data_IF_159764899031
#
_entry.id   IF_159764899031
#
_cell.length_a   1.000
_cell.length_b   1.000
_cell.length_c   1.000
_cell.angle_alpha   90.00
_cell.angle_beta   90.00
_cell.angle_gamma   90.00
#
_symmetry.space_group_name_H-M   'P 1'
#
loop_
_entity.id
_entity.type
_entity.pdbx_description
1 polymer ?
#
# COMPACT_ATOMS: atom_id res chain seq x y z
N UNK A 1 -12.20 -22.76 -6.32
CA UNK A 1 -10.95 -21.58 -6.45
C UNK A 1 -11.39 -20.94 -6.04
N UNK A 2 -10.47 -20.62 -4.86
CA UNK A 2 -10.31 -19.99 -3.42
C UNK A 2 -9.40 -19.23 -3.53
N UNK A 3 -9.45 -17.80 -4.36
CA UNK A 3 -8.24 -16.88 -4.58
C UNK A 3 -8.85 -15.94 -3.91
N UNK A 4 -7.84 -15.34 -3.14
CA UNK A 4 -8.44 -13.71 -2.19
C UNK A 4 -7.43 -12.46 -2.32
N UNK A 5 -8.34 -11.40 -2.62
CA UNK A 5 -7.13 -9.97 -2.83
C UNK A 5 -8.15 -8.89 -1.37
N UNK A 6 -7.09 -8.34 -0.74
CA UNK A 6 -7.83 -7.40 -0.35
C UNK A 6 -6.55 -6.12 -0.43
N UNK A 7 -7.99 -5.24 -0.51
CA UNK A 7 -7.15 -3.94 -1.34
C UNK A 7 -7.53 -2.97 -0.01
N UNK A 8 -6.28 -2.36 0.49
CA UNK A 8 -6.51 -1.12 1.70
C UNK A 8 -6.45 -0.09 1.27
N UNK A 9 -7.45 1.20 1.42
CA UNK A 9 -7.03 2.15 0.95
C UNK A 9 -7.23 3.69 1.91
N UNK A 10 -6.80 4.83 1.10
CA UNK A 10 -6.72 5.77 1.65
C UNK A 10 -7.05 7.00 0.83
N UNK A 11 -8.33 7.74 0.99
CA UNK A 11 -8.43 8.97 0.55
C UNK A 11 -8.97 10.42 2.30
N UNK A 12 -7.58 10.22 1.74
CA UNK A 12 -7.56 11.98 2.62
C UNK A 12 -8.41 12.79 1.39
N UNK A 13 -9.46 13.58 1.36
CA UNK A 13 -9.84 14.68 0.81
C UNK A 13 -10.89 14.14 -0.05
N UNK A 14 -11.76 15.55 -0.14
CA UNK A 14 -13.17 15.70 -1.34
C UNK A 14 -12.72 15.57 -2.51
N UNK A 15 -11.80 15.00 -2.86
CA UNK A 15 -11.19 15.35 -4.64
C UNK A 15 -12.56 14.48 -5.25
N UNK A 16 -13.01 14.10 -6.27
CA UNK A 16 -13.65 13.58 -7.31
C UNK A 16 -12.98 12.34 -7.83
N UNK A 17 -12.11 11.93 -7.14
CA UNK A 17 -11.76 10.41 -7.53
C UNK A 17 -12.86 9.38 -8.19
N UNK A 18 -12.67 8.93 -9.35
CA UNK A 18 -13.74 8.98 -10.09
C UNK A 18 -14.40 8.11 -9.52
N UNK A 19 -16.31 8.00 -9.40
CA UNK A 19 -17.32 7.18 -8.70
C UNK A 19 -16.86 6.00 -8.75
N UNK A 20 -16.44 5.36 -9.22
CA UNK A 20 -15.58 3.60 -9.78
C UNK A 20 -14.25 3.40 -8.99
N UNK A 21 -13.72 4.35 -8.34
CA UNK A 21 -12.27 3.66 -7.51
C UNK A 21 -12.82 3.64 -5.84
N UNK A 22 -12.91 2.75 -5.11
CA UNK A 22 -11.82 1.29 -5.52
C UNK A 22 -13.26 0.30 -6.11
N UNK A 23 -13.89 0.66 -6.20
CA UNK A 23 -14.55 -0.56 -7.17
C UNK A 23 -14.91 -1.37 -8.39
N UNK A 24 -13.57 -0.25 -9.08
CA UNK A 24 -13.12 -0.90 -10.49
C UNK A 24 -12.09 -2.38 -9.74
N UNK A 25 -11.10 -2.15 -8.92
CA UNK A 25 -10.23 -2.66 -8.38
C UNK A 25 -10.89 -4.26 -8.04
N UNK A 26 -12.11 -3.97 -7.09
CA UNK A 26 -12.57 -5.06 -5.91
C UNK A 26 -13.60 -5.58 -7.25
N UNK A 27 -14.30 -5.21 -8.66
CA UNK A 27 -14.97 -5.67 -10.00
C UNK A 27 -14.43 -6.54 -10.37
N UNK A 28 -12.85 -5.88 -10.55
CA UNK A 28 -11.88 -6.49 -11.55
C UNK A 28 -11.47 -8.46 -11.26
N UNK A 29 -11.00 -7.72 -9.68
CA UNK A 29 -10.56 -8.87 -9.42
C UNK A 29 -11.79 -9.81 -8.59
N UNK A 30 -12.78 -9.42 -8.34
CA UNK A 30 -14.29 -10.82 -8.33
C UNK A 30 -14.41 -11.54 -9.84
N UNK A 31 -14.18 -10.52 -10.68
CA UNK A 31 -14.30 -11.34 -11.68
C UNK A 31 -13.49 -12.41 -12.11
N UNK A 32 -12.02 -12.29 -11.54
CA UNK A 32 -11.47 -13.71 -11.43
C UNK A 32 -11.58 -14.58 -11.18
N UNK A 33 -12.66 -15.18 -9.89
CA UNK A 33 -12.99 -15.69 -8.79
C UNK A 33 -12.86 -15.43 -7.43
N UNK A 34 -12.13 -14.09 -7.07
CA UNK A 34 -11.65 -14.12 -5.78
C UNK A 34 -12.73 -13.29 -5.22
N UNK A 35 -12.56 -13.72 -3.75
CA UNK A 35 -13.17 -12.69 -2.79
C UNK A 35 -12.10 -11.67 -2.67
N UNK A 36 -12.98 -10.31 -2.53
CA UNK A 36 -12.35 -8.92 -2.63
C UNK A 36 -12.45 -8.13 -1.23
N UNK A 37 -11.95 -7.74 -0.42
CA UNK A 37 -12.28 -6.75 0.61
C UNK A 37 -11.67 -5.52 0.47
N UNK A 38 -12.26 -4.50 0.32
CA UNK A 38 -11.95 -3.27 -0.18
C UNK A 38 -12.31 -2.48 1.19
N UNK A 39 -11.27 -1.83 2.19
CA UNK A 39 -11.25 -1.55 3.46
C UNK A 39 -11.16 -0.28 3.71
N UNK A 40 -11.76 0.85 4.64
CA UNK A 40 -11.85 1.93 4.58
C UNK A 40 -10.51 2.24 6.24
N UNK A 41 -10.44 3.12 6.48
CA UNK A 41 -9.60 3.45 7.86
C UNK A 41 -10.07 5.01 8.23
N UNK A 42 -9.94 5.17 9.65
CA UNK A 42 -9.90 6.68 9.96
C UNK A 42 -9.00 7.99 8.99
N UNK A 43 -9.39 8.75 9.10
CA UNK A 43 -9.00 10.23 8.53
C UNK A 43 -7.80 10.66 9.18
N UNK A 44 -6.99 11.23 8.76
CA UNK A 44 -6.33 12.30 9.22
C UNK A 44 -7.34 13.79 9.08
N UNK A 45 -7.88 14.41 10.02
CA UNK A 45 -8.50 15.53 9.32
C UNK A 45 -7.31 17.06 9.40
N UNK A 46 -7.76 17.38 7.91
CA UNK A 46 -7.12 19.04 7.40
C UNK A 46 -8.23 19.93 7.14
N UNK A 47 -8.02 20.92 8.28
CA UNK A 47 -8.91 22.15 7.98
C UNK A 47 -7.86 22.89 7.51
N UNK A 48 -7.70 23.60 6.24
CA UNK A 48 -6.77 24.59 5.96
C UNK A 48 -7.19 25.79 5.96
N UNK A 49 -8.37 26.36 6.46
CA UNK A 49 -8.43 27.49 7.04
C UNK A 49 -8.28 27.10 8.75
N UNK A 50 -7.64 25.98 9.79
CA UNK A 50 -7.67 26.94 10.69
C UNK A 50 -5.92 27.39 10.68
N UNK A 51 -6.26 28.73 11.18
CA UNK A 51 -4.65 28.96 11.43
C UNK A 51 -3.95 28.28 12.96
N UNK A 52 -4.05 26.82 13.12
CA UNK A 52 -3.65 25.79 14.22
C UNK A 52 -2.12 25.76 14.10
N UNK A 53 -1.33 26.87 14.88
CA UNK A 53 0.05 26.55 14.79
C UNK A 53 0.59 25.48 15.85
N UNK A 54 -1.05 25.17 16.46
CA UNK A 54 -0.74 23.91 17.36
C UNK A 54 -1.92 22.49 17.54
N UNK A 55 -2.55 23.18 16.42
CA UNK A 55 -3.48 22.06 16.15
C UNK A 55 -4.44 20.61 17.11
N UNK A 56 -5.27 21.50 18.20
CA UNK A 56 -5.54 20.63 19.38
C UNK A 56 -7.06 21.29 19.39
N UNK A 57 -7.54 20.73 18.29
CA UNK A 57 -9.48 21.25 18.18
C UNK A 57 -9.75 20.07 18.60
N UNK A 58 -11.01 20.00 19.31
CA UNK A 58 -11.70 18.68 19.82
C UNK A 58 -12.49 18.17 18.61
N UNK A 59 -11.96 17.97 17.04
CA UNK A 59 -12.34 16.88 16.13
C UNK A 59 -11.21 15.90 16.62
N UNK A 60 -11.68 14.51 16.99
CA UNK A 60 -10.99 13.47 16.71
C UNK A 60 -10.17 13.55 15.29
N UNK A 61 -9.37 13.45 15.34
CA UNK A 61 -8.06 13.31 13.83
C UNK A 61 -7.87 12.05 14.27
N UNK A 62 -7.48 11.18 13.62
CA UNK A 62 -6.70 10.00 13.76
C UNK A 62 -5.56 10.35 13.75
N UNK A 63 -4.76 9.85 14.41
CA UNK A 63 -2.87 10.12 14.53
C UNK A 63 -2.38 8.18 14.27
N UNK A 64 -0.88 8.29 14.33
CA UNK A 64 -0.88 6.99 14.46
C UNK A 64 -0.64 6.41 15.89
N UNK A 65 -1.04 4.94 16.14
CA UNK A 65 -1.30 3.98 15.23
C UNK A 65 -2.48 3.87 14.31
N UNK A 66 -3.62 4.69 14.97
CA UNK A 66 -4.97 4.10 14.21
C UNK A 66 -5.04 3.88 13.41
N UNK A 67 -4.05 4.43 12.00
CA UNK A 67 -4.43 3.94 10.81
C UNK A 67 -3.82 2.14 10.58
N UNK A 68 -2.82 2.11 11.25
CA UNK A 68 -2.32 0.85 11.62
C UNK A 68 -3.28 -0.41 12.00
N UNK A 69 -3.71 0.12 13.30
CA UNK A 69 -4.78 -0.53 14.33
C UNK A 69 -6.44 -0.61 13.21
N UNK A 70 -6.34 0.00 12.16
CA UNK A 70 -7.40 -0.14 11.01
C UNK A 70 -7.27 -1.10 10.54
N UNK A 71 -6.10 -1.79 10.10
CA UNK A 71 -5.40 -2.73 9.04
C UNK A 71 -6.07 -3.95 10.01
N UNK A 72 -5.47 -3.89 11.64
CA UNK A 72 -5.04 -5.09 12.41
C UNK A 72 -7.05 -5.27 12.07
N UNK A 73 -7.94 -4.85 12.63
CA UNK A 73 -9.36 -4.81 12.68
C UNK A 73 -9.64 -5.41 11.78
N UNK A 74 -9.46 -4.71 10.28
CA UNK A 74 -9.85 -5.40 9.18
C UNK A 74 -9.69 -6.26 8.64
N UNK A 75 -8.45 -7.20 9.48
CA UNK A 75 -7.61 -8.65 8.76
C UNK A 75 -8.57 -9.56 9.63
N UNK A 76 -8.38 -9.30 11.20
CA UNK A 76 -9.55 -9.89 12.46
C UNK A 76 -10.77 -10.22 11.45
N UNK A 77 -11.67 -8.92 11.22
CA UNK A 77 -12.70 -9.42 10.42
C UNK A 77 -12.46 -10.67 9.09
N UNK A 78 -11.97 -10.36 8.20
CA UNK A 78 -11.08 -11.10 7.39
C UNK A 78 -10.97 -12.53 8.12
N UNK A 79 -9.98 -12.95 8.64
CA UNK A 79 -9.84 -14.14 9.27
C UNK A 79 -11.44 -14.89 10.08
N UNK A 80 -12.02 -13.95 10.58
CA UNK A 80 -13.37 -14.42 11.23
C UNK A 80 -14.41 -14.92 10.24
N UNK A 81 -14.04 -14.05 9.13
CA UNK A 81 -16.02 -13.83 7.78
C UNK A 81 -15.50 -14.65 7.33
N UNK A 82 -14.55 -14.42 6.24
CA UNK A 82 -14.38 -14.75 4.84
C UNK A 82 -14.77 -15.95 4.69
N UNK A 83 -14.81 -17.08 5.10
CA UNK A 83 -15.00 -18.44 4.94
C UNK A 83 -16.64 -18.75 4.80
N UNK A 84 -16.94 -17.91 5.80
CA UNK A 84 -18.24 -17.73 5.38
C UNK A 84 -19.30 -17.39 4.13
N UNK A 85 -20.29 -18.66 3.71
CA UNK A 85 -20.77 -18.69 2.50
C UNK A 85 -21.80 -17.43 2.10
N UNK A 86 -21.93 -16.35 2.75
CA UNK A 86 -22.27 -14.92 2.31
C UNK A 86 -21.60 -13.79 1.52
N UNK A 87 -19.95 -14.54 1.90
CA UNK A 87 -19.02 -13.69 1.58
C UNK A 87 -18.25 -14.32 0.41
N UNK A 88 -18.65 -15.43 -0.04
CA UNK A 88 -17.83 -16.57 -1.36
C UNK A 88 -17.13 -17.27 -0.27
N UNK A 89 -17.19 -17.60 0.41
CA UNK A 89 -16.29 -18.67 1.16
C UNK A 89 -15.04 -18.79 0.92
N UNK A 90 -14.34 -17.65 0.93
CA UNK A 90 -12.97 -17.61 0.38
C UNK A 90 -11.85 -18.27 2.11
N UNK A 91 -10.52 -18.52 1.50
CA UNK A 91 -9.90 -19.50 2.32
C UNK A 91 -8.95 -18.43 3.32
N UNK A 92 -8.82 -17.91 4.27
CA UNK A 92 -8.06 -17.44 5.39
C UNK A 92 -6.83 -17.85 5.34
N UNK A 93 -6.38 -18.52 4.97
CA UNK A 93 -4.91 -19.08 4.64
C UNK A 93 -4.33 -18.45 3.30
N UNK A 94 -5.22 -17.93 2.21
CA UNK A 94 -5.29 -17.38 1.30
C UNK A 94 -5.07 -15.96 0.60
N UNK A 95 -4.92 -15.23 2.19
CA UNK A 95 -5.27 -13.41 2.07
C UNK A 95 -3.81 -12.76 1.48
N UNK A 96 -4.30 -12.04 0.60
CA UNK A 96 -3.01 -11.34 -0.09
C UNK A 96 -2.93 -9.80 0.33
N UNK A 97 -2.76 -9.02 0.79
CA UNK A 97 -2.67 -7.52 1.20
C UNK A 97 -2.27 -6.45 0.22
N UNK A 98 -3.09 -5.75 -0.19
CA UNK A 98 -3.31 -4.42 -1.57
C UNK A 98 -2.82 -3.35 -0.81
N UNK A 99 -1.62 -2.77 -0.97
CA UNK A 99 -1.82 -0.98 -0.68
C UNK A 99 -1.33 -0.13 -1.45
N UNK A 100 -2.43 0.77 -1.71
CA UNK A 100 -1.69 2.09 -2.43
C UNK A 100 -1.55 3.39 -1.73
N UNK A 101 -0.22 4.13 -1.78
CA UNK A 101 0.56 5.11 -1.74
C UNK A 101 0.15 4.85 0.56
N UNK A 102 -0.34 5.87 0.70
CA UNK A 102 -0.82 5.68 2.20
C UNK A 102 -1.04 4.49 2.92
N UNK A 103 -2.26 4.09 1.91
CA UNK A 103 -2.88 2.35 2.08
C UNK A 103 -1.93 1.59 2.44
N UNK A 104 -1.03 1.26 1.49
CA UNK A 104 0.19 0.42 1.67
C UNK A 104 1.24 0.55 3.05
N UNK A 105 1.08 1.87 3.14
CA UNK A 105 2.25 2.20 4.73
C UNK A 105 1.37 2.05 5.51
N UNK A 106 0.17 1.98 5.52
CA UNK A 106 -0.31 1.47 6.81
C UNK A 106 -0.46 -0.07 6.98
N UNK A 107 -0.48 -1.11 5.97
CA UNK A 107 -0.15 -2.26 5.56
C UNK A 107 1.08 -2.55 6.45
N UNK A 108 2.25 -1.48 5.87
CA UNK A 108 3.68 -2.25 6.17
C UNK A 108 3.83 -2.05 8.01
N UNK A 109 2.97 -0.91 8.63
CA UNK A 109 3.12 -0.92 9.72
C UNK A 109 2.42 -2.02 10.57
N UNK A 110 1.63 -2.43 10.39
CA UNK A 110 0.29 -3.58 11.23
C UNK A 110 0.52 -5.21 10.38
N UNK A 111 1.97 -5.16 9.68
CA UNK A 111 2.26 -6.43 8.63
C UNK A 111 2.78 -6.99 10.06
N UNK A 112 1.88 -7.94 11.06
CA UNK A 112 3.24 -8.92 11.94
C UNK A 112 2.48 -10.31 11.84
N UNK A 113 1.09 -10.70 11.25
CA UNK A 113 0.60 -12.14 11.10
C UNK A 113 1.06 -12.90 9.65
N UNK A 114 0.93 -13.76 9.66
CA UNK A 114 0.61 -14.65 8.15
C UNK A 114 -0.59 -14.27 7.60
N UNK A 115 -0.11 -13.59 5.99
CA UNK A 115 -0.60 -13.80 4.59
C UNK A 115 0.25 -14.23 3.57
N UNK A 116 -0.35 -14.78 2.78
CA UNK A 116 0.09 -15.28 1.50
C UNK A 116 1.01 -14.17 0.76
N UNK A 117 0.72 -13.21 0.57
CA UNK A 117 2.02 -12.20 -0.05
C UNK A 117 0.75 -10.44 0.15
N UNK A 118 2.05 -9.99 -0.23
CA UNK A 118 1.85 -8.20 0.55
C UNK A 118 2.06 -7.65 -0.76
N UNK A 119 1.26 -6.60 -1.39
CA UNK A 119 1.56 -5.75 -2.45
C UNK A 119 1.49 -4.30 -1.89
N UNK A 120 2.76 -3.90 -2.56
CA UNK A 120 2.68 -2.27 -1.96
C UNK A 120 2.61 -1.34 -3.41
N UNK A 121 2.00 -0.40 -3.58
CA UNK A 121 1.95 0.37 -4.90
C UNK A 121 2.44 1.65 -4.76
N UNK A 122 3.05 2.52 -5.75
CA UNK A 122 3.98 3.71 -5.17
C UNK A 122 3.43 4.21 -3.51
N UNK A 123 3.87 3.35 -2.49
CA UNK A 123 3.94 3.59 -1.10
C UNK A 123 5.05 4.32 -0.41
N UNK A 124 4.73 5.53 0.14
CA UNK A 124 5.71 6.29 0.64
C UNK A 124 6.75 5.86 1.83
N UNK A 125 7.13 4.94 1.35
CA UNK A 125 8.23 4.22 2.66
C UNK A 125 8.98 5.37 3.38
N UNK A 126 8.84 6.40 2.84
CA UNK A 126 9.98 7.55 4.00
C UNK A 126 8.99 8.86 3.46
N UNK A 127 9.33 9.94 3.79
CA UNK A 127 8.34 11.42 3.71
C UNK A 127 9.65 12.26 3.54
N UNK A 128 9.80 13.18 2.93
CA UNK A 128 10.53 14.40 3.02
C UNK A 128 10.43 15.59 3.87
N UNK A 129 10.73 15.57 4.70
CA UNK A 129 11.55 17.12 5.84
C UNK A 129 11.74 18.15 5.78
N UNK A 130 12.21 18.26 4.36
CA UNK A 130 12.41 19.77 3.95
C UNK A 130 11.25 20.18 3.47
N UNK A 131 10.30 20.00 3.04
CA UNK A 131 9.06 20.50 2.59
C UNK A 131 7.90 20.93 3.94
N UNK A 132 7.93 22.55 4.37
CA UNK A 132 7.11 22.95 5.01
C UNK A 132 5.47 22.66 5.43
N UNK A 133 4.99 22.07 4.05
CA UNK A 133 3.70 21.49 4.14
C UNK A 133 3.59 20.25 4.49
N UNK A 134 4.67 19.08 4.10
CA UNK A 134 4.88 17.73 4.48
C UNK A 134 5.27 17.40 5.79
N UNK A 135 6.06 18.65 6.63
CA UNK A 135 6.15 18.57 8.24
C UNK A 135 4.80 18.93 8.75
N UNK A 136 3.75 20.02 8.11
CA UNK A 136 2.59 20.16 8.70
C UNK A 136 1.83 18.81 8.82
N UNK A 137 1.79 18.16 7.97
CA UNK A 137 1.16 16.38 7.23
C UNK A 137 1.40 15.37 8.55
N UNK A 138 2.79 15.25 8.40
CA UNK A 138 3.10 14.59 8.99
C UNK A 138 3.30 14.63 10.71
N UNK A 139 3.48 15.75 11.62
CA UNK A 139 3.17 16.13 12.50
C UNK A 139 1.68 16.20 13.09
N UNK A 140 0.54 16.10 12.28
CA UNK A 140 -0.90 15.91 12.18
C UNK A 140 -0.79 14.38 12.59
N UNK A 141 -0.40 13.62 12.21
CA UNK A 141 -0.23 12.12 12.10
C UNK A 141 0.16 11.58 12.89
N UNK A 142 1.47 11.92 13.21
CA UNK A 142 2.56 11.18 13.59
C UNK A 142 2.93 11.88 14.99
N UNK A 143 2.47 13.07 15.25
CA UNK A 143 2.93 13.85 16.49
C UNK A 143 4.00 14.78 16.54
N UNK A 144 4.70 14.31 15.33
CA UNK A 144 6.30 14.42 15.33
C UNK A 144 6.66 14.64 14.05
N UNK A 145 7.74 15.04 13.44
CA UNK A 145 7.88 15.30 12.03
C UNK A 145 9.66 14.94 12.14
N UNK A 146 9.90 14.16 13.54
CA UNK A 146 10.92 13.53 13.97
C UNK A 146 10.80 11.69 13.62
N UNK A 147 11.88 11.40 12.51
CA UNK A 147 12.16 10.40 11.87
C UNK A 147 11.76 9.19 12.68
N UNK A 148 12.83 9.39 14.25
CA UNK A 148 12.50 8.46 14.78
C UNK A 148 11.22 8.02 15.56
N UNK A 149 10.10 8.67 15.45
CA UNK A 149 8.39 9.01 15.58
C UNK A 149 7.83 8.03 14.59
N UNK A 150 7.84 7.73 13.16
CA UNK A 150 7.37 7.25 12.07
C UNK A 150 6.69 5.90 12.52
N UNK A 151 7.38 4.98 13.34
CA UNK A 151 7.20 3.65 13.73
C UNK A 151 8.16 2.76 12.18
N UNK A 152 7.63 1.60 11.84
CA UNK A 152 7.44 0.91 11.06
C UNK A 152 8.48 1.44 9.48
N UNK A 153 7.51 2.67 8.92
CA UNK A 153 7.91 3.23 7.88
C UNK A 153 9.83 3.80 8.35
N UNK A 154 9.73 4.14 9.03
CA UNK A 154 11.22 4.61 9.54
C UNK A 154 12.12 3.23 9.09
N UNK A 155 11.71 2.03 9.32
CA UNK A 155 12.80 0.96 10.16
C UNK A 155 12.89 0.12 8.71
N UNK A 156 12.63 -0.02 7.69
CA UNK A 156 12.46 -0.02 6.20
C UNK A 156 13.86 0.73 6.11
N UNK A 157 13.56 1.85 5.42
CA UNK A 157 14.67 2.87 4.72
C UNK A 157 15.72 3.73 5.69
N UNK A 158 16.20 3.39 6.60
CA UNK A 158 17.47 3.79 7.55
C UNK A 158 18.13 2.47 8.17
N UNK A 159 19.76 2.60 6.91
CA UNK A 159 20.38 1.01 7.54
C UNK A 159 21.33 1.65 8.23
N UNK A 160 21.57 2.93 9.13
CA UNK A 160 22.56 3.03 10.19
C UNK A 160 21.85 3.46 11.60
N UNK A 161 20.23 3.26 11.66
CA UNK A 161 20.25 3.75 12.93
C UNK A 161 19.16 2.07 14.03
N UNK A 162 19.07 1.45 13.07
CA UNK A 162 18.72 -0.23 13.11
C UNK A 162 19.34 -0.57 14.22
N UNK A 163 18.66 0.45 15.80
CA UNK A 163 19.15 -0.47 16.99
C UNK A 163 19.40 -2.00 16.87
N UNK A 164 20.07 -2.94 17.84
CA UNK A 164 19.47 -4.04 18.10
C UNK A 164 18.40 -5.25 18.59
N UNK A 165 16.89 -3.48 18.98
CA UNK A 165 16.07 -3.86 19.91
C UNK A 165 15.18 -4.09 18.80
N UNK A 166 14.75 -3.56 17.65
CA UNK A 166 13.64 -3.59 16.94
C UNK A 166 13.47 -5.53 16.48
N UNK A 167 12.92 -6.47 17.56
CA UNK A 167 12.60 -7.53 16.93
C UNK A 167 11.86 -8.26 16.35
N UNK A 168 10.96 -7.43 16.10
CA UNK A 168 9.55 -7.35 15.50
C UNK A 168 9.92 -6.84 13.79
N UNK A 169 10.76 -6.54 13.46
CA UNK A 169 10.84 -6.72 11.91
C UNK A 169 11.86 -7.34 11.27
N UNK A 170 12.26 -8.24 12.26
CA UNK A 170 13.23 -9.47 12.19
C UNK A 170 12.07 -10.32 11.23
N UNK A 171 10.65 -10.19 11.53
CA UNK A 171 9.95 -11.54 11.17
C UNK A 171 9.92 -11.24 9.73
N UNK A 172 9.61 -10.14 8.98
CA UNK A 172 9.20 -9.61 7.78
C UNK A 172 10.20 -9.98 6.61
N UNK A 173 11.57 -9.42 7.22
CA UNK A 173 13.17 -9.33 6.33
C UNK A 173 13.98 -11.00 7.00
N UNK A 174 13.54 -11.74 7.76
CA UNK A 174 14.47 -12.61 8.44
C UNK A 174 14.12 -13.72 7.09
N UNK A 175 13.18 -14.04 6.55
CA UNK A 175 12.87 -15.14 5.25
C UNK A 175 11.57 -14.37 4.97
N UNK A 176 12.52 -14.05 3.72
CA UNK A 176 11.64 -12.75 2.15
C UNK A 176 11.58 -14.74 1.41
N UNK A 177 11.22 -16.04 1.95
CA UNK A 177 10.59 -17.38 1.36
C UNK A 177 9.42 -17.45 1.95
N UNK A 178 9.04 -16.66 3.03
CA UNK A 178 7.57 -16.74 3.60
C UNK A 178 6.69 -16.38 3.11
N UNK A 179 6.81 -14.85 3.17
CA UNK A 179 5.54 -13.52 2.38
C UNK A 179 6.43 -13.01 1.11
N UNK A 180 5.62 -13.62 0.01
CA UNK A 180 6.19 -13.14 -1.27
C UNK A 180 5.53 -11.39 -0.95
N UNK A 181 6.82 -10.38 -1.66
CA UNK A 181 6.64 -9.01 -1.43
C UNK A 181 6.30 -8.60 -3.10
N UNK A 182 5.33 -8.25 -3.71
CA UNK A 182 5.33 -7.28 -4.79
C UNK A 182 5.65 -6.00 -4.73
N UNK A 183 6.37 -5.22 -4.81
CA UNK A 183 6.81 -3.29 -5.15
C UNK A 183 6.38 -3.05 -6.38
N UNK A 184 5.29 -2.42 -6.72
CA UNK A 184 5.03 -1.76 -7.62
C UNK A 184 4.97 -0.31 -7.85
N UNK A 185 5.88 0.72 -8.52
CA UNK A 185 5.55 1.74 -8.96
C UNK A 185 5.64 1.93 -10.68
N UNK A 186 5.62 3.51 -10.51
CA UNK A 186 5.30 4.24 -11.87
C UNK A 186 6.37 5.05 -12.23
N UNK A 187 6.51 5.29 -13.88
CA UNK A 187 7.24 5.91 -14.62
C UNK A 187 7.31 7.26 -13.93
N UNK A 188 6.42 7.63 -13.93
CA UNK A 188 5.67 9.16 -13.89
C UNK A 188 5.32 9.44 -12.51
N UNK A 189 6.49 9.27 -11.46
CA UNK A 189 6.32 9.24 -9.96
C UNK A 189 6.24 10.54 -9.46
N UNK A 190 5.79 10.56 -8.05
CA UNK A 190 6.41 12.10 -7.33
C UNK A 190 7.94 11.82 -6.88
N UNK A 191 8.64 12.54 -7.10
CA UNK A 191 10.04 12.21 -6.44
C UNK A 191 10.26 11.43 -5.25
N UNK A 192 9.65 12.14 -3.86
CA UNK A 192 9.67 11.66 -2.84
C UNK A 192 9.40 10.05 -2.79
N UNK A 193 8.12 9.46 -3.18
CA UNK A 193 7.60 8.31 -3.39
C UNK A 193 8.28 7.14 -4.68
N UNK A 194 8.95 7.47 -5.58
CA UNK A 194 10.18 7.25 -6.04
C UNK A 194 11.38 6.52 -5.36
N UNK A 195 11.65 7.86 -4.76
CA UNK A 195 12.89 7.47 -3.90
C UNK A 195 12.29 6.88 -2.33
N UNK A 196 11.65 6.99 -1.96
CA UNK A 196 11.35 6.27 -0.58
C UNK A 196 11.13 4.43 -1.12
N UNK A 197 10.65 4.64 -2.62
CA UNK A 197 10.20 3.56 -3.19
C UNK A 197 11.82 2.40 -3.45
N UNK A 198 12.66 3.12 -3.62
CA UNK A 198 13.84 2.57 -4.27
C UNK A 198 14.97 2.44 -2.73
N UNK A 199 15.13 3.26 -1.82
CA UNK A 199 15.08 3.31 -0.03
C UNK A 199 14.85 2.08 0.31
N UNK A 200 13.45 1.70 0.49
CA UNK A 200 12.56 0.45 0.86
C UNK A 200 13.24 -1.06 0.13
N UNK A 201 13.52 -0.68 -1.14
CA UNK A 201 13.82 -1.70 -2.56
C UNK A 201 15.10 -2.17 -1.47
N UNK A 202 16.57 -1.36 -1.73
CA UNK A 202 18.15 -1.88 -0.98
C UNK A 202 18.00 -2.15 0.18
N UNK A 203 17.17 -1.42 1.09
CA UNK A 203 17.08 -1.98 2.89
C UNK A 203 16.36 -3.64 2.30
N UNK A 204 14.89 -3.71 1.54
CA UNK A 204 14.58 -5.04 1.72
C UNK A 204 15.81 -6.30 0.99
N UNK A 205 16.28 -5.64 0.38
CA UNK A 205 17.63 -6.56 -0.22
C UNK A 205 18.84 -6.64 0.49
N UNK A 206 19.44 -5.64 0.83
CA UNK A 206 20.24 -5.53 2.54
C UNK A 206 19.71 -6.57 3.68
N UNK A 207 18.47 -6.82 4.00
CA UNK A 207 17.95 -7.41 5.49
C UNK A 207 17.59 -8.73 4.75
N UNK A 208 17.39 -9.03 3.84
CA UNK A 208 16.65 -10.36 3.55
C UNK A 208 17.40 -11.65 3.62
N UNK A 209 16.54 -12.46 4.15
CA UNK A 209 17.34 -13.81 3.90
C UNK A 209 16.46 -14.93 2.89
N UNK A 210 16.88 -15.58 2.37
CA UNK A 210 18.72 -15.36 1.75
C UNK A 210 18.76 -14.32 1.64
N UNK A 211 20.37 -13.43 1.79
CA UNK A 211 21.01 -12.72 2.03
C UNK A 211 20.88 -12.11 0.19
N UNK A 212 20.32 -10.91 0.23
CA UNK A 212 20.11 -10.60 -1.47
C UNK A 212 19.03 -10.74 -2.03
N UNK A 213 18.36 -11.42 -1.52
CA UNK A 213 17.05 -11.91 -2.01
C UNK A 213 16.22 -10.58 -2.70
N UNK A 214 15.47 -10.48 -3.60
CA UNK A 214 15.05 -9.55 -4.37
C UNK A 214 13.62 -9.53 -4.00
N UNK A 215 12.72 -8.87 -3.80
CA UNK A 215 11.44 -8.41 -3.48
C UNK A 215 11.02 -8.72 -5.33
N UNK A 216 9.26 -8.68 -5.89
CA UNK A 216 8.85 -8.84 -6.92
C UNK A 216 8.81 -7.41 -7.24
N UNK A 217 9.71 -6.89 -8.17
CA UNK A 217 10.23 -5.28 -8.08
C UNK A 217 9.26 -4.63 -9.65
N UNK A 218 8.16 -3.61 -10.05
CA UNK A 218 8.06 -3.72 -10.87
C UNK A 218 8.01 -2.08 -11.36
N UNK A 219 8.30 -1.34 -12.58
CA UNK A 219 8.21 0.24 -12.57
C UNK A 219 7.11 0.06 -13.87
N UNK A 220 5.91 0.65 -14.02
CA UNK A 220 4.83 0.74 -15.15
C UNK A 220 5.16 2.11 -15.95
N UNK A 221 5.59 1.05 -17.54
CA UNK A 221 5.68 2.50 -18.19
C UNK A 221 4.79 3.33 -18.37
N UNK A 222 4.63 4.54 -18.78
CA UNK A 222 3.64 5.17 -19.17
C UNK A 222 1.97 5.10 -17.72
N UNK A 223 2.54 5.10 -16.63
CA UNK A 223 1.94 5.36 -15.77
C UNK A 223 1.98 6.37 -14.59
N UNK A 224 1.11 7.25 -13.48
CA UNK A 224 1.29 7.90 -12.82
C UNK A 224 1.07 7.21 -11.59
N UNK A 225 1.14 8.44 -10.48
CA UNK A 225 0.59 7.60 -8.96
C UNK A 225 -0.25 7.48 -9.02
N UNK A 226 -1.63 8.51 -9.25
CA UNK A 226 -3.46 8.98 -9.68
C UNK A 226 -3.32 10.12 -10.67
N UNK A 227 -3.99 9.48 -11.62
CA UNK A 227 -4.20 10.43 -12.64
C UNK A 227 -5.48 11.46 -11.93
N UNK A 228 -4.79 12.55 -11.67
CA UNK A 228 -4.75 13.94 -11.51
C UNK A 228 -3.59 14.38 -10.27
N UNK A 229 -2.79 15.25 -10.52
CA UNK A 229 -2.02 15.53 -9.29
C UNK A 229 -1.37 16.92 -9.91
N UNK A 230 -1.51 17.54 -10.97
CA UNK A 230 -0.56 18.96 -11.73
C UNK A 230 -1.68 19.33 -12.89
N UNK A 231 -3.36 20.22 -12.46
CA UNK A 231 -3.64 20.97 -13.88
C UNK A 231 -3.98 22.09 -13.40
N UNK A 232 -3.97 22.84 -12.47
CA UNK A 232 -4.00 24.28 -11.87
C UNK A 232 -2.57 24.84 -12.17
N UNK A 233 -1.61 24.59 -12.30
CA UNK A 233 -0.05 24.94 -12.38
C UNK A 233 1.09 24.98 -13.75
N UNK A 234 0.48 24.14 -14.26
CA UNK A 234 1.79 23.29 -15.38
C UNK A 234 1.52 24.10 -16.88
N UNK A 235 1.94 25.07 -17.33
CA UNK A 235 2.19 25.85 -18.43
C UNK A 235 2.21 24.99 -19.63
N UNK A 236 1.17 25.34 -20.52
CA UNK A 236 0.72 24.28 -21.77
C UNK A 236 1.89 23.23 -22.39
N UNK A 237 2.57 23.12 -22.28
CA UNK A 237 3.65 22.14 -23.00
C UNK A 237 3.82 20.77 -22.47
N UNK A 238 3.58 20.78 -21.37
CA UNK A 238 2.98 19.41 -20.81
C UNK A 238 1.64 18.69 -21.30
N UNK A 239 1.19 19.73 -21.99
CA UNK A 239 -0.32 18.52 -22.29
C UNK A 239 0.47 17.44 -23.13
N UNK A 240 1.08 17.17 -24.06
CA UNK A 240 1.53 16.51 -25.17
C UNK A 240 2.00 15.16 -24.57
N UNK A 241 2.65 14.76 -23.38
CA UNK A 241 2.78 13.77 -22.23
C UNK A 241 1.55 13.32 -21.70
N UNK A 242 0.52 13.66 -21.87
CA UNK A 242 -1.11 13.02 -20.87
C UNK A 242 -1.30 12.44 -22.24
N UNK A 243 -0.72 10.94 -22.55
CA UNK A 243 -1.54 9.33 -22.38
C UNK A 243 -1.16 8.64 -21.39
N UNK A 244 -1.34 8.99 -20.02
CA UNK A 244 -0.60 8.17 -18.97
C UNK A 244 -1.68 8.00 -18.12
N UNK A 245 -1.66 6.31 -18.32
CA UNK A 245 -2.61 5.46 -17.69
C UNK A 245 -2.63 5.77 -15.81
N UNK A 246 -3.87 5.73 -14.70
CA UNK A 246 -3.32 5.89 -13.78
C UNK A 246 -3.03 4.50 -13.25
N UNK A 247 -1.97 4.37 -11.92
CA UNK A 247 -1.60 3.01 -11.46
C UNK A 247 -2.41 2.36 -11.14
N UNK A 248 -3.38 2.49 -10.30
CA UNK A 248 -4.21 2.14 -9.42
C UNK A 248 -6.17 2.24 -10.54
N UNK A 249 -6.29 3.01 -10.97
CA UNK A 249 -7.29 3.27 -11.85
C UNK A 249 -7.28 2.84 -12.93
N UNK A 250 -6.14 2.42 -13.99
CA UNK A 250 -6.30 1.20 -15.27
C UNK A 250 -7.01 0.20 -15.03
N UNK A 251 -7.03 -0.35 -13.32
CA UNK A 251 -7.54 -2.00 -12.84
C UNK A 251 -8.56 -1.94 -13.80
N UNK A 252 -9.36 -3.08 -14.30
CA UNK A 252 -10.40 -3.42 -15.03
C UNK A 252 -10.67 -2.71 -15.97
N UNK A 253 -9.52 -1.82 -16.94
CA UNK A 253 -10.03 -0.68 -18.00
C UNK A 253 -9.56 -1.38 -19.26
N UNK A 254 -9.20 -1.01 -20.19
CA UNK A 254 -8.46 -1.74 -21.73
C UNK A 254 -7.13 -1.91 -21.32
N UNK A 255 -6.59 -0.94 -20.74
CA UNK A 255 -5.29 -1.15 -20.13
C UNK A 255 -4.96 -2.02 -18.75
N UNK A 256 -4.17 -3.10 -19.50
CA UNK A 256 -4.80 -4.31 -18.76
C UNK A 256 -3.00 -4.65 -18.20
N UNK A 257 -2.28 -3.80 -18.48
CA UNK A 257 -1.04 -4.18 -18.14
C UNK A 257 -0.38 -4.12 -16.55
N UNK A 258 -1.24 -3.51 -15.70
CA UNK A 258 -1.07 -3.30 -14.18
C UNK A 258 -1.74 -4.54 -13.83
N UNK A 259 -2.93 -4.70 -14.33
CA UNK A 259 -3.71 -5.76 -13.45
C UNK A 259 -3.57 -7.47 -14.26
N UNK A 260 -2.59 -7.57 -14.96
CA UNK A 260 -2.18 -8.92 -15.40
C UNK A 260 -0.93 -8.82 -14.56
N UNK A 261 0.54 -7.65 -14.48
CA UNK A 261 1.03 -8.16 -13.37
C UNK A 261 0.72 -8.40 -11.71
N UNK A 262 -0.74 -7.77 -11.79
CA UNK A 262 -0.88 -8.22 -9.85
C UNK A 262 -1.63 -9.65 -10.12
N UNK A 263 -2.12 -9.77 -10.81
CA UNK A 263 -2.81 -11.30 -11.43
C UNK A 263 -1.62 -12.10 -11.38
N UNK A 264 -1.16 -11.89 -11.90
CA UNK A 264 0.56 -12.98 -11.98
C UNK A 264 1.35 -13.60 -10.29
N UNK A 265 1.51 -12.10 -9.61
CA UNK A 265 1.89 -12.05 -8.21
C UNK A 265 0.95 -12.73 -7.17
N UNK A 266 -0.49 -12.47 -7.40
CA UNK A 266 -1.35 -12.70 -6.77
C UNK A 266 -1.60 -15.20 -6.57
N UNK A 267 -1.62 -15.00 -7.97
CA UNK A 267 -1.81 -16.66 -8.39
C UNK A 267 -0.22 -17.08 -8.26
N UNK A 268 0.99 -16.14 -7.87
CA UNK A 268 2.00 -17.07 -7.42
C UNK A 268 2.14 -17.31 -5.81
N UNK A 269 1.33 -16.10 -5.13
CA UNK A 269 1.28 -16.26 -4.01
C UNK A 269 0.71 -17.49 -2.92
N UNK A 270 -0.16 -18.47 -3.66
CA UNK A 270 -1.03 -19.29 -3.40
C UNK A 270 -0.44 -20.81 -3.73
N UNK A 271 0.03 -21.41 -3.37
CA UNK A 271 0.49 -23.03 -3.46
C UNK A 271 -0.32 -23.82 -4.30
N UNK A 272 0.00 -23.71 -5.47
CA UNK A 272 -0.75 -24.18 -6.89
C UNK A 272 -1.29 -25.68 -5.88
N UNK A 273 -2.63 -25.78 -5.33
CA UNK A 273 -2.68 -27.35 -4.96
C UNK A 273 -2.38 -28.06 -5.74
N UNK A 274 -1.63 -29.27 -5.59
CA UNK A 274 -0.84 -30.07 -6.08
C UNK A 274 -2.02 -31.27 -7.02
N UNK A 275 -1.52 -31.12 -8.12
CA UNK A 275 -2.13 -31.65 -9.00
C UNK A 275 -2.75 -33.78 -8.54
N UNK A 276 -3.11 -33.57 -7.56
CA UNK A 276 -2.94 -35.37 -6.60
C UNK A 276 -4.87 -35.43 -6.32
N UNK A 277 -5.70 -34.74 -6.40
CA UNK A 277 -6.90 -35.66 -6.56
C UNK A 277 -7.07 -36.44 -7.87
N UNK A 278 -6.28 -37.17 -8.21
CA UNK A 278 -6.84 -38.67 -8.93
C UNK A 278 -8.11 -38.97 -8.39
N UNK A 279 -9.13 -38.41 -8.30
CA UNK A 279 -10.56 -39.53 -8.52
C UNK A 279 -10.20 -40.47 -9.75
#
# INVERSE_FOLDING_TARGET
MDLQIETFWTSSSHSPIHERCWANVGNFFAQQGMVVVVANHQLVYYDPKANDADGVGENVSAKYPDGADDIQLTREWIYENISKREYGQGSPENVVLMGHSSGGAHIAMNLYAEVAGVIYLSVPFWYDREKPLRQKIIRRYYGSDAEDVWGMIRLYCNSTLASENSMELTFLLSDSSKIPIYIGTVKWEVKESCDATIDFFNAYRAKSIPAGTLPNFHVLDKHNHVTYDLWDNIDGICKQLMISSSNVLSIGTEDSVQAEKLLEFIRSCIPSLSSGSKL
#
